data_IF_026519385397
#
_entry.id   IF_026519385397
#
_cell.length_a   1.000
_cell.length_b   1.000
_cell.length_c   1.000
_cell.angle_alpha   90.00
_cell.angle_beta   90.00
_cell.angle_gamma   90.00
#
_symmetry.space_group_name_H-M   'P 1'
#
loop_
_entity.id
_entity.type
_entity.pdbx_description
1 polymer ?
#
# COMPACT_ATOMS: atom_id res chain seq x y z
N UNK A 1 0.14 11.31 -11.77
CA UNK A 1 1.45 11.03 -11.41
C UNK A 1 2.11 10.87 -10.03
N UNK A 2 2.03 11.74 -9.35
CA UNK A 2 2.78 11.67 -7.88
C UNK A 2 2.22 10.20 -6.93
N UNK A 3 0.84 10.16 -6.91
CA UNK A 3 0.17 8.92 -5.87
C UNK A 3 0.58 8.17 -5.81
N UNK A 4 0.77 7.37 -7.36
CA UNK A 4 1.05 5.68 -7.63
C UNK A 4 2.59 5.36 -7.06
N UNK A 5 3.58 6.50 -7.40
CA UNK A 5 5.03 6.60 -6.63
C UNK A 5 5.02 6.75 -5.26
N UNK A 6 4.33 7.90 -4.75
CA UNK A 6 3.74 7.86 -3.31
C UNK A 6 3.55 6.71 -2.60
N UNK A 7 2.38 6.04 -3.08
CA UNK A 7 2.17 4.41 -2.52
C UNK A 7 3.03 3.64 -2.72
N UNK A 8 3.96 3.51 -3.95
CA UNK A 8 4.64 2.60 -4.15
C UNK A 8 6.17 2.76 -3.06
N UNK A 9 6.69 3.93 -2.90
CA UNK A 9 7.55 4.35 -1.93
C UNK A 9 6.84 3.25 -0.81
N UNK A 10 6.00 4.10 0.06
CA UNK A 10 5.09 3.52 1.02
C UNK A 10 5.57 1.73 1.28
N UNK A 11 4.96 1.23 0.24
CA UNK A 11 5.36 -0.43 0.28
C UNK A 11 6.41 -0.56 0.65
N UNK A 12 7.34 -0.37 -0.15
CA UNK A 12 9.08 -0.61 0.02
C UNK A 12 9.16 -0.14 1.08
N UNK A 13 8.83 0.97 1.72
CA UNK A 13 9.21 1.28 3.30
C UNK A 13 8.34 0.44 4.42
N UNK A 14 6.92 0.03 4.37
CA UNK A 14 6.83 -0.74 4.91
C UNK A 14 7.20 -2.84 4.69
N UNK A 15 7.33 -2.94 3.03
CA UNK A 15 8.23 -3.81 3.23
C UNK A 15 9.83 -4.44 3.81
N UNK A 16 10.57 -3.48 3.62
CA UNK A 16 12.20 -2.90 4.26
C UNK A 16 12.08 -2.98 5.94
N UNK A 17 11.43 -2.33 6.36
CA UNK A 17 11.14 -2.02 7.71
C UNK A 17 10.90 -3.27 8.65
N UNK A 18 9.74 -3.99 7.89
CA UNK A 18 9.95 -5.66 8.58
C UNK A 18 11.23 -6.79 8.50
N UNK A 19 11.80 -6.21 7.38
CA UNK A 19 13.08 -7.09 7.15
C UNK A 19 14.06 -6.40 8.15
N UNK A 20 14.23 -5.35 8.22
CA UNK A 20 15.21 -4.95 9.25
C UNK A 20 14.94 -5.35 10.98
N UNK A 21 13.51 -5.35 10.77
CA UNK A 21 12.62 -5.39 12.70
C UNK A 21 12.99 -6.87 12.76
N UNK A 22 13.21 -7.30 11.68
CA UNK A 22 13.01 -9.40 11.77
C UNK A 22 14.68 -9.19 12.45
N UNK A 23 15.92 -8.86 11.20
CA UNK A 23 17.18 -8.31 11.50
C UNK A 23 17.25 -7.92 13.13
N UNK A 24 16.60 -7.13 13.58
CA UNK A 24 17.20 -6.43 14.74
C UNK A 24 16.43 -7.37 16.17
N UNK A 25 15.74 -8.19 15.87
CA UNK A 25 15.19 -8.89 16.73
C UNK A 25 15.25 -10.01 16.46
N UNK A 26 16.42 -10.58 15.70
CA UNK A 26 17.45 -11.63 15.82
C UNK A 26 16.62 -13.30 15.57
N UNK A 27 14.80 -12.23 14.98
CA UNK A 27 14.47 -13.97 14.56
C UNK A 27 13.10 -13.48 13.69
N UNK A 28 12.77 -14.65 13.13
CA UNK A 28 11.23 -13.97 12.37
C UNK A 28 9.71 -13.59 12.71
N UNK A 29 10.17 -12.41 13.31
CA UNK A 29 8.73 -11.51 13.73
C UNK A 29 7.87 -11.02 12.96
N UNK A 30 8.17 -11.00 11.33
CA UNK A 30 7.37 -10.65 10.69
C UNK A 30 7.58 -11.84 9.52
N UNK A 31 6.91 -12.13 9.04
CA UNK A 31 7.71 -13.92 8.17
C UNK A 31 6.90 -12.98 6.82
N UNK A 32 5.84 -12.51 6.36
CA UNK A 32 5.50 -12.27 5.61
C UNK A 32 5.49 -10.45 5.01
N UNK A 33 6.80 -10.25 4.50
CA UNK A 33 7.30 -9.28 4.36
C UNK A 33 6.13 -7.99 3.23
N UNK A 34 5.97 -8.94 2.29
CA UNK A 34 4.83 -8.35 1.16
C UNK A 34 3.79 -7.19 2.30
N UNK A 35 3.06 -8.69 2.90
CA UNK A 35 1.64 -8.08 3.43
C UNK A 35 2.30 -7.18 4.31
N UNK A 36 3.48 -6.93 4.90
CA UNK A 36 3.77 -5.58 5.93
C UNK A 36 3.91 -4.02 5.14
N UNK A 37 4.26 -4.69 4.14
CA UNK A 37 4.16 -3.44 2.91
C UNK A 37 2.68 -2.93 1.99
N UNK A 38 2.00 -3.80 2.14
CA UNK A 38 0.86 -3.72 1.80
C UNK A 38 -0.11 -2.99 2.84
N UNK A 39 0.02 -3.60 4.65
CA UNK A 39 -0.22 -2.84 5.55
C UNK A 39 0.02 -1.51 5.83
N UNK A 40 1.23 -0.92 5.44
CA UNK A 40 1.48 0.39 5.66
C UNK A 40 0.74 1.28 4.47
N UNK A 41 0.81 0.38 3.06
CA UNK A 41 -0.65 1.57 2.43
C UNK A 41 -1.33 1.63 2.56
N UNK A 42 -1.87 0.74 3.57
CA UNK A 42 -3.54 0.74 3.88
C UNK A 42 -3.70 1.60 4.84
N UNK A 43 -2.65 1.75 6.35
CA UNK A 43 -2.62 2.53 6.97
C UNK A 43 -2.23 4.11 6.51
N UNK A 44 -1.68 4.66 5.43
CA UNK A 44 -1.48 5.60 5.14
C UNK A 44 -2.28 5.85 4.19
N UNK A 45 -3.26 5.34 3.91
CA UNK A 45 -4.02 5.61 2.38
C UNK A 45 -5.39 5.87 3.66
N UNK A 46 -5.55 5.25 4.84
CA UNK A 46 -7.07 5.79 5.45
C UNK A 46 -6.35 7.09 6.28
N UNK A 47 -4.95 7.41 6.68
CA UNK A 47 -5.16 8.73 7.00
C UNK A 47 -4.98 9.85 5.95
N UNK A 48 -4.95 9.67 4.39
CA UNK A 48 -4.94 10.41 4.04
C UNK A 48 -6.44 10.72 3.08
N UNK A 49 -6.73 9.65 2.95
CA UNK A 49 -8.44 9.79 2.76
C UNK A 49 -9.28 10.26 3.80
N UNK A 50 -8.80 10.15 5.10
CA UNK A 50 -9.52 11.21 6.11
C UNK A 50 -8.99 12.71 5.77
N UNK A 51 -7.66 12.93 5.77
CA UNK A 51 -7.46 14.52 5.48
C UNK A 51 -8.24 14.65 4.06
N UNK A 52 -8.85 14.40 2.98
CA UNK A 52 -9.34 14.37 1.99
C UNK A 52 -10.31 14.95 2.27
N UNK A 53 -10.96 14.02 2.96
CA UNK A 53 -12.66 14.10 3.58
C UNK A 53 -12.81 15.35 4.82
N UNK A 54 -11.73 15.58 5.55
CA UNK A 54 -12.21 16.66 6.22
C UNK A 54 -11.26 17.53 5.88
N UNK A 55 -10.75 18.09 4.86
CA UNK A 55 -10.18 19.43 4.65
C UNK A 55 -10.65 20.03 3.21
N UNK A 56 -12.28 19.36 3.05
CA UNK A 56 -12.86 19.81 1.25
C UNK A 56 -13.85 21.08 2.42
N UNK A 57 -14.01 21.80 2.22
CA UNK A 57 -15.13 23.10 2.87
C UNK A 57 -16.43 22.35 2.59
N UNK A 58 -17.35 22.72 3.21
CA UNK A 58 -18.71 22.22 3.13
C UNK A 58 -19.63 22.49 1.87
N UNK A 59 -18.69 23.32 1.18
CA UNK A 59 -19.26 23.96 -0.53
C UNK A 59 -18.43 23.35 -1.72
N UNK A 60 -17.49 22.62 -1.50
CA UNK A 60 -17.11 21.87 -2.34
C UNK A 60 -18.20 20.59 -2.84
N UNK A 61 -17.72 20.86 -4.02
CA UNK A 61 -18.55 19.55 -4.98
C UNK A 61 -18.42 18.07 -4.58
N UNK A 62 -19.20 17.69 -4.27
CA UNK A 62 -19.26 16.31 -3.57
C UNK A 62 -18.29 15.59 -4.68
N UNK A 63 -18.13 16.11 -6.15
CA UNK A 63 -17.68 15.55 -7.09
C UNK A 63 -16.15 15.70 -7.26
N UNK A 64 -15.79 16.28 -6.58
CA UNK A 64 -14.54 16.86 -6.12
C UNK A 64 -13.92 15.65 -5.20
N UNK A 65 -14.48 15.88 -4.37
CA UNK A 65 -14.29 14.54 -3.06
C UNK A 65 -13.77 12.95 -3.50
N UNK A 66 -14.65 13.09 -4.93
CA UNK A 66 -14.70 11.74 -5.15
C UNK A 66 -14.27 11.31 -6.35
N UNK A 67 -13.62 12.31 -7.10
CA UNK A 67 -12.91 12.22 -7.82
C UNK A 67 -11.53 12.05 -7.40
N UNK A 68 -11.33 12.79 -6.51
CA UNK A 68 -9.90 12.39 -5.51
C UNK A 68 -9.46 11.78 -4.61
N UNK A 69 -10.64 11.05 -3.76
CA UNK A 69 -10.44 9.66 -3.26
C UNK A 69 -10.49 8.29 -4.56
N UNK A 70 -10.71 8.29 -5.84
CA UNK A 70 -11.21 7.93 -6.82
C UNK A 70 -9.54 7.46 -7.38
N UNK A 71 -8.97 8.92 -7.67
CA UNK A 71 -7.95 8.74 -8.72
C UNK A 71 -6.74 8.93 -7.95
N UNK A 72 -6.68 9.72 -6.75
CA UNK A 72 -5.18 9.53 -5.95
C UNK A 72 -4.43 8.54 -4.67
N UNK A 73 -6.23 8.14 -4.64
CA UNK A 73 -6.31 7.08 -3.49
C UNK A 73 -6.72 5.25 -3.83
N UNK A 74 -8.06 5.64 -4.27
CA UNK A 74 -8.24 4.00 -4.50
C UNK A 74 -7.51 3.25 -5.87
N UNK A 75 -7.28 4.12 -7.09
CA UNK A 75 -6.78 3.24 -8.42
C UNK A 75 -5.30 3.16 -7.78
N UNK A 76 -4.50 3.79 -7.08
CA UNK A 76 -3.00 3.56 -7.10
C UNK A 76 -2.80 2.54 -5.85
N UNK A 77 -4.13 2.16 -4.77
CA UNK A 77 -4.01 1.20 -4.32
C UNK A 77 -4.08 -0.26 -4.72
N UNK A 78 -5.57 -0.19 -5.50
CA UNK A 78 -5.78 -1.19 -6.65
C UNK A 78 -4.77 -1.81 -7.07
N UNK A 79 -3.83 -0.75 -7.83
CA UNK A 79 -2.63 -1.10 -8.75
C UNK A 79 -1.67 -2.02 -7.92
N UNK A 80 -1.33 -1.94 -6.87
CA UNK A 80 -0.37 -1.93 -5.72
C UNK A 80 -0.77 -3.46 -5.20
N UNK A 81 -1.82 -3.39 -5.03
CA UNK A 81 -2.49 -5.07 -5.00
C UNK A 81 -2.07 -6.11 -5.71
N UNK A 82 -2.82 -5.70 -6.59
CA UNK A 82 -2.64 -6.52 -8.05
C UNK A 82 -1.05 -6.56 -8.74
N UNK A 83 -0.14 -5.57 -8.53
CA UNK A 83 0.83 -6.33 -8.39
C UNK A 83 1.72 -7.11 -7.65
N UNK A 84 1.24 -6.77 -6.04
CA UNK A 84 1.58 -7.57 -4.98
C UNK A 84 0.95 -9.13 -5.01
N UNK A 85 -0.17 -8.83 -5.75
CA UNK A 85 -1.13 -10.54 -5.58
C UNK A 85 0.03 -11.13 -6.92
N UNK A 86 0.29 -10.62 -7.74
CA UNK A 86 0.63 -11.49 -9.27
C UNK A 86 1.91 -12.07 -8.92
N UNK A 87 3.17 -11.36 -7.55
CA UNK A 87 4.14 -11.58 -7.31
C UNK A 87 4.04 -12.70 -6.97
N UNK A 88 3.15 -12.80 -5.76
CA UNK A 88 2.58 -13.88 -4.90
C UNK A 88 2.56 -15.24 -5.57
N UNK A 89 1.32 -15.22 -6.63
CA UNK A 89 1.39 -15.97 -7.81
C UNK A 89 2.54 -16.71 -8.46
N UNK A 90 3.33 -15.64 -8.65
CA UNK A 90 4.50 -15.90 -9.84
C UNK A 90 5.60 -17.02 -8.45
N UNK A 91 5.91 -16.32 -7.19
CA UNK A 91 6.71 -16.95 -6.41
C UNK A 91 5.91 -18.52 -5.63
N UNK A 92 4.78 -18.85 -6.20
CA UNK A 92 4.05 -19.57 -5.70
C UNK A 92 4.12 -21.09 -6.55
N UNK A 93 4.00 -20.53 -8.00
CA UNK A 93 4.17 -21.75 -9.12
C UNK A 93 6.02 -21.93 -9.48
N UNK A 94 6.80 -20.74 -8.89
CA UNK A 94 8.19 -21.35 -8.86
C UNK A 94 8.64 -22.45 -8.06
N UNK A 95 7.84 -22.47 -7.06
CA UNK A 95 8.42 -23.50 -6.04
C UNK A 95 7.64 -24.91 -6.24
N UNK A 96 6.96 -24.68 -7.29
CA UNK A 96 6.31 -26.23 -7.50
C UNK A 96 6.88 -26.71 -8.91
N UNK A 97 8.42 -26.50 -9.37
CA UNK A 97 8.89 -26.77 -10.10
C UNK A 97 10.26 -27.57 -9.03
N UNK A 98 10.19 -29.19 -9.55
CA UNK A 98 11.22 -29.44 -8.46
C UNK A 98 12.64 -29.61 -9.46
#
# INVERSE_FOLDING_TARGET
MGALIFYTAIYFLGYYAAHLLNLIIGGTLIRNRRISGLLAVFMVSLVHGYKVISTTPPHGHDEEISHALGFYIILPIIVIVIAVAIRIWQESGDRDIP
#
